data_IF_708504948381
#
_entry.id   IF_708504948381
#
_cell.length_a   1.000
_cell.length_b   1.000
_cell.length_c   1.000
_cell.angle_alpha   90.00
_cell.angle_beta   90.00
_cell.angle_gamma   90.00
#
_symmetry.space_group_name_H-M   'P 1'
#
loop_
_entity.id
_entity.type
_entity.pdbx_description
1 polymer ?
#
# COMPACT_ATOMS: atom_id res chain seq x y z
N UNK A 1 -46.55 -9.14 -14.99
CA UNK A 1 -45.94 -9.53 -13.78
C UNK A 1 -44.77 -8.00 -13.56
N UNK A 2 -45.23 -6.89 -13.04
CA UNK A 2 -44.36 -6.41 -12.42
C UNK A 2 -43.89 -6.85 -11.52
N UNK A 3 -42.08 -7.12 -11.59
CA UNK A 3 -41.31 -7.32 -10.81
C UNK A 3 -41.00 -5.58 -9.71
N UNK A 4 -41.54 -5.87 -8.50
CA UNK A 4 -41.44 -4.82 -8.07
C UNK A 4 -40.06 -4.93 -7.09
N UNK A 5 -38.44 -4.62 -7.81
CA UNK A 5 -37.72 -4.26 -7.30
C UNK A 5 -38.16 -3.61 -5.37
N UNK A 6 -37.68 -4.89 -4.74
CA UNK A 6 -37.90 -4.01 -3.68
C UNK A 6 -36.58 -2.67 -3.04
N UNK A 7 -37.66 -1.34 -3.10
CA UNK A 7 -37.18 -0.13 -2.70
C UNK A 7 -35.77 -0.58 -1.51
N UNK A 8 -34.08 -0.75 -1.37
CA UNK A 8 -33.51 -0.70 -0.51
C UNK A 8 -33.95 0.11 0.90
N UNK A 9 -34.33 -0.65 1.76
CA UNK A 9 -34.75 -0.34 2.76
C UNK A 9 -33.77 0.13 3.89
N UNK A 10 -32.49 -0.05 3.93
CA UNK A 10 -30.62 0.24 4.39
C UNK A 10 -29.70 0.57 3.82
N UNK A 11 -29.42 1.83 4.17
CA UNK A 11 -27.76 2.10 3.77
C UNK A 11 -26.63 1.98 4.66
N UNK A 12 -25.42 1.76 3.89
CA UNK A 12 -24.31 1.99 4.57
C UNK A 12 -23.46 2.20 3.92
N UNK A 13 -22.57 2.94 4.88
CA UNK A 13 -21.12 4.07 4.40
C UNK A 13 -20.48 2.89 3.69
N UNK A 14 -19.96 2.96 2.53
CA UNK A 14 -18.77 2.24 1.54
C UNK A 14 -17.53 2.71 2.83
N UNK A 15 -16.75 1.38 3.58
CA UNK A 15 -15.70 1.29 3.59
C UNK A 15 -14.38 1.70 3.08
N UNK A 16 -13.41 2.03 3.83
CA UNK A 16 -12.10 2.32 2.90
C UNK A 16 -11.01 0.94 2.90
N UNK A 17 -11.03 0.38 1.60
CA UNK A 17 -10.29 -0.72 1.50
C UNK A 17 -9.34 -0.32 0.86
N UNK A 18 -8.76 0.75 0.43
CA UNK A 18 -7.42 0.63 -0.35
C UNK A 18 -6.44 0.15 0.80
N UNK A 19 -5.56 -0.53 0.43
CA UNK A 19 -4.11 -1.01 0.93
C UNK A 19 -4.60 -2.21 1.79
N UNK A 20 -5.81 -2.59 1.48
CA UNK A 20 -5.95 -4.42 2.54
C UNK A 20 -5.73 -4.93 1.44
N UNK A 21 -4.97 -6.76 1.96
CA UNK A 21 -5.20 -7.60 1.07
C UNK A 21 -6.49 -7.72 1.00
N UNK A 22 -6.51 -9.12 -0.31
CA UNK A 22 -7.75 -9.36 -0.84
C UNK A 22 -8.74 -10.08 0.41
N UNK A 23 -8.33 -10.67 0.84
CA UNK A 23 -8.99 -11.18 2.00
C UNK A 23 -9.23 -10.45 2.85
N UNK A 24 -8.89 -9.53 3.96
CA UNK A 24 -9.36 -8.31 4.38
C UNK A 24 -9.94 -7.26 4.06
N UNK A 25 -10.41 -7.36 2.73
CA UNK A 25 -11.27 -6.31 1.94
C UNK A 25 -12.41 -6.73 2.00
N UNK A 26 -12.44 -8.57 1.51
CA UNK A 26 -13.51 -9.41 1.30
C UNK A 26 -14.21 -9.32 2.74
N UNK A 27 -13.62 -9.54 3.67
CA UNK A 27 -14.00 -9.50 4.91
C UNK A 27 -14.92 -8.31 5.53
N UNK A 28 -13.93 -7.04 5.55
CA UNK A 28 -14.50 -6.01 6.09
C UNK A 28 -15.67 -5.48 5.39
N UNK A 29 -16.33 -6.20 4.00
CA UNK A 29 -16.70 -5.40 2.83
C UNK A 29 -18.25 -6.22 3.54
N UNK A 30 -18.08 -8.02 3.59
CA UNK A 30 -19.36 -8.46 4.25
C UNK A 30 -19.73 -7.97 5.55
N UNK A 31 -18.93 -7.93 6.58
CA UNK A 31 -19.07 -7.10 7.63
C UNK A 31 -19.99 -5.98 7.62
N UNK A 32 -20.07 -5.16 6.80
CA UNK A 32 -20.92 -4.29 6.42
C UNK A 32 -21.91 -4.42 5.24
N UNK A 33 -22.08 -5.70 5.35
CA UNK A 33 -23.62 -6.48 4.31
C UNK A 33 -23.27 -6.32 2.75
N UNK A 34 -21.84 -5.77 2.09
CA UNK A 34 -21.30 -5.37 0.92
C UNK A 34 -21.13 -6.75 0.13
N UNK A 35 -21.50 -6.62 -1.19
CA UNK A 35 -20.61 -7.84 -1.75
C UNK A 35 -19.81 -7.17 -2.87
N UNK A 36 -18.45 -7.82 -2.90
CA UNK A 36 -17.21 -7.76 -3.81
C UNK A 36 -17.43 -8.70 -4.96
N UNK A 37 -16.57 -7.72 -6.05
CA UNK A 37 -16.26 -8.15 -7.78
C UNK A 37 -14.95 -7.46 -7.47
N UNK A 38 -13.94 -8.32 -8.49
CA UNK A 38 -12.71 -7.89 -9.31
C UNK A 38 -13.04 -8.14 -10.71
N UNK A 39 -13.75 -7.07 -11.25
CA UNK A 39 -13.18 -7.24 -13.23
C UNK A 39 -12.03 -7.81 -13.94
N UNK A 40 -11.22 -7.67 -13.50
CA UNK A 40 -10.06 -7.56 -14.04
C UNK A 40 -9.47 -9.51 -13.64
N UNK A 41 -9.61 -9.23 -12.34
CA UNK A 41 -9.38 -11.35 -12.04
C UNK A 41 -10.04 -11.58 -10.52
N UNK A 42 -11.06 -12.56 -10.80
CA UNK A 42 -12.26 -12.57 -9.33
C UNK A 42 -11.50 -13.80 -8.45
N UNK A 43 -10.62 -14.52 -9.22
CA UNK A 43 -10.35 -15.50 -8.24
C UNK A 43 -9.40 -14.76 -7.43
N UNK A 44 -9.01 -13.86 -7.78
CA UNK A 44 -7.84 -12.86 -5.68
C UNK A 44 -9.15 -12.21 -4.97
N UNK A 45 -9.93 -12.32 -5.00
CA UNK A 45 -10.98 -12.82 -4.04
C UNK A 45 -11.42 -13.43 -3.14
N UNK A 46 -11.09 -14.64 -3.94
CA UNK A 46 -11.03 -15.93 -3.43
C UNK A 46 -9.66 -16.60 -1.95
N UNK A 47 -8.83 -15.79 -2.64
CA UNK A 47 -7.84 -15.74 -1.34
C UNK A 47 -6.44 -15.13 -2.05
N UNK A 48 -6.21 -14.21 -2.90
CA UNK A 48 -4.85 -13.22 -2.95
C UNK A 48 -4.21 -12.85 -2.54
N UNK A 49 -2.88 -12.53 -2.49
CA UNK A 49 -2.22 -12.05 -1.61
C UNK A 49 -1.93 -10.37 -1.97
N UNK A 50 -2.95 -9.93 -3.09
CA UNK A 50 -2.76 -8.45 -3.62
C UNK A 50 -3.54 -7.82 -3.10
N UNK A 51 -3.35 -6.41 -2.51
CA UNK A 51 -3.92 -5.37 -2.23
C UNK A 51 -4.71 -4.21 -3.04
N UNK A 52 -5.77 -4.14 -2.50
CA UNK A 52 -6.43 -3.17 -2.96
C UNK A 52 -6.07 -1.71 -3.25
N UNK A 53 -5.63 -1.58 -4.69
CA UNK A 53 -5.12 -0.06 -5.40
C UNK A 53 -6.22 0.64 -5.51
N UNK A 54 -7.47 0.39 -6.39
CA UNK A 54 -8.57 0.90 -6.19
C UNK A 54 -9.75 0.16 -5.75
N UNK A 55 -10.88 1.45 -5.23
CA UNK A 55 -12.25 0.81 -4.85
C UNK A 55 -13.45 1.53 -5.51
N UNK A 56 -14.61 0.94 -6.06
CA UNK A 56 -15.53 1.96 -6.16
C UNK A 56 -16.87 1.07 -5.91
N UNK A 57 -17.76 2.17 -5.63
CA UNK A 57 -17.76 3.20 -5.03
C UNK A 57 -16.58 3.66 -4.51
N UNK A 58 -16.23 4.84 -4.11
CA UNK A 58 -15.54 5.87 -3.42
C UNK A 58 -15.64 5.49 -1.81
N UNK A 59 -14.69 5.30 -0.70
CA UNK A 59 -14.83 5.14 0.59
C UNK A 59 -15.63 6.41 0.79
N UNK A 60 -16.73 6.15 2.56
CA UNK A 60 -17.52 7.00 2.56
C UNK A 60 -19.21 7.04 1.44
N UNK A 61 -18.99 6.74 0.44
CA UNK A 61 -20.34 6.68 -0.44
C UNK A 61 -21.42 5.89 0.66
N UNK A 62 -22.60 6.37 0.04
CA UNK A 62 -24.26 5.88 0.89
C UNK A 62 -24.61 5.17 -0.07
N UNK A 63 -24.56 4.23 0.41
CA UNK A 63 -24.86 2.61 -0.76
C UNK A 63 -25.80 1.86 -0.39
N UNK A 64 -26.64 1.42 -1.11
CA UNK A 64 -27.79 -0.09 -0.64
C UNK A 64 -26.96 -0.68 0.05
N UNK A 65 -27.85 -1.97 1.30
CA UNK A 65 -27.17 -2.77 2.00
C UNK A 65 -27.48 -3.68 0.77
N UNK A 66 -26.09 -4.63 0.50
CA UNK A 66 -25.95 -5.73 -0.23
C UNK A 66 -25.57 -5.45 -1.69
N UNK A 67 -25.22 -3.99 -1.66
CA UNK A 67 -24.79 -3.30 -3.35
C UNK A 67 -22.95 -3.90 -3.36
N UNK A 68 -22.78 -3.57 -4.51
CA UNK A 68 -21.71 -4.79 -4.88
C UNK A 68 -20.39 -3.59 -4.96
N UNK A 69 -19.49 -3.45 -4.34
CA UNK A 69 -18.13 -2.87 -4.64
C UNK A 69 -17.15 -3.46 -5.81
N UNK A 70 -16.70 -2.91 -6.73
CA UNK A 70 -15.97 -3.46 -7.50
C UNK A 70 -14.70 -2.80 -7.02
N UNK A 71 -13.57 -3.78 -7.00
CA UNK A 71 -12.05 -3.93 -6.67
C UNK A 71 -11.14 -4.11 -7.74
N UNK A 72 -9.95 -3.67 -7.54
CA UNK A 72 -8.86 -3.92 -8.50
C UNK A 72 -7.60 -4.15 -7.24
N UNK A 73 -6.90 -4.99 -8.20
CA UNK A 73 -5.73 -5.88 -7.15
C UNK A 73 -4.44 -4.94 -7.94
N UNK A 74 -3.16 -5.24 -6.75
CA UNK A 74 -2.22 -5.38 -7.57
C UNK A 74 -1.11 -5.99 -6.44
N UNK A 75 0.01 -6.62 -6.75
CA UNK A 75 0.85 -7.12 -6.05
C UNK A 75 2.11 -6.08 -5.27
N UNK A 76 1.59 -5.78 -4.04
CA UNK A 76 2.71 -5.19 -3.51
C UNK A 76 4.17 -5.21 -4.18
N UNK A 77 5.35 -4.41 -4.91
CA UNK A 77 6.60 -4.85 -5.04
C UNK A 77 6.96 -5.02 -4.23
N UNK A 78 8.02 -6.26 -3.84
CA UNK A 78 8.60 -6.67 -2.98
C UNK A 78 10.14 -5.59 -2.59
N UNK A 79 9.76 -5.30 -1.45
CA UNK A 79 10.94 -4.46 -0.66
C UNK A 79 12.19 -5.53 -1.02
N UNK A 80 12.64 -4.88 -2.45
CA UNK A 80 13.86 -5.86 -2.33
C UNK A 80 14.45 -5.70 -4.04
N UNK A 81 13.64 -4.22 -4.67
CA UNK A 81 14.69 -3.73 -5.78
C UNK A 81 14.74 -2.02 -4.91
N UNK A 82 16.06 -2.16 -4.93
CA UNK A 82 16.36 -0.75 -4.97
C UNK A 82 16.21 0.60 -5.62
N UNK A 83 14.83 0.42 -6.46
CA UNK A 83 14.53 1.62 -7.09
C UNK A 83 13.26 2.24 -6.32
N UNK A 84 13.37 3.74 -5.44
CA UNK A 84 12.72 4.35 -5.01
C UNK A 84 11.90 5.14 -5.38
N UNK A 85 10.60 5.31 -5.69
CA UNK A 85 9.63 5.96 -6.78
C UNK A 85 8.23 5.82 -5.96
N UNK A 86 8.29 6.64 -4.55
CA UNK A 86 7.54 7.63 -4.29
C UNK A 86 7.42 9.14 -4.83
N UNK A 87 6.62 9.52 -4.88
CA UNK A 87 6.57 11.17 -5.81
C UNK A 87 6.56 11.04 -7.15
N UNK A 88 5.18 11.92 -7.62
CA UNK A 88 5.49 11.97 -9.17
C UNK A 88 6.34 13.70 -9.01
N UNK A 89 7.44 13.38 -8.98
CA UNK A 89 8.40 14.44 -9.65
C UNK A 89 9.23 14.28 -10.62
N UNK A 90 8.48 15.06 -12.09
CA UNK A 90 9.53 14.54 -13.41
C UNK A 90 10.78 15.42 -12.83
N UNK A 91 11.96 14.67 -13.00
CA UNK A 91 13.35 14.77 -12.89
C UNK A 91 13.95 15.68 -14.35
N UNK A 92 13.91 16.73 -14.44
CA UNK A 92 14.49 17.64 -15.58
C UNK A 92 15.72 17.02 -16.18
N UNK A 93 15.53 16.56 -18.02
CA UNK A 93 17.27 15.77 -18.06
C UNK A 93 18.41 16.12 -18.30
N UNK A 94 19.23 14.88 -17.87
CA UNK A 94 20.82 15.44 -17.48
C UNK A 94 21.52 16.58 -18.45
N UNK A 95 22.74 16.84 -17.57
CA UNK A 95 23.90 16.98 -18.58
C UNK A 95 25.08 15.78 -18.27
N UNK A 96 25.09 15.04 -19.19
CA UNK A 96 26.33 13.96 -18.72
C UNK A 96 28.12 14.49 -18.36
N UNK A 97 29.08 13.60 -18.92
CA UNK A 97 29.47 12.29 -18.49
C UNK A 97 30.88 13.41 -17.65
N UNK A 98 31.47 13.36 -16.61
CA UNK A 98 32.54 14.19 -15.63
C UNK A 98 33.35 13.32 -14.86
N UNK A 99 34.14 12.30 -15.77
CA UNK A 99 35.73 12.16 -15.74
C UNK A 99 35.89 11.72 -13.71
N UNK A 100 36.25 10.16 -13.73
CA UNK A 100 37.51 9.71 -12.87
C UNK A 100 37.48 10.24 -11.99
N UNK A 101 37.90 9.10 -10.95
CA UNK A 101 39.10 8.53 -9.90
C UNK A 101 38.88 8.70 -9.25
N UNK A 102 40.10 7.91 -8.33
CA UNK A 102 41.08 7.84 -7.58
C UNK A 102 40.23 7.06 -5.77
N UNK A 103 40.47 6.10 -5.88
CA UNK A 103 41.31 5.33 -4.75
C UNK A 103 40.99 6.33 -3.62
N UNK A 104 41.07 5.61 -2.48
CA UNK A 104 41.73 5.99 -1.02
C UNK A 104 40.75 5.44 0.32
N UNK A 105 41.23 4.30 0.71
CA UNK A 105 41.44 3.47 1.90
C UNK A 105 40.46 3.58 3.18
N UNK A 106 40.02 2.41 3.35
CA UNK A 106 39.51 1.84 4.89
C UNK A 106 40.13 2.86 5.94
N UNK A 107 39.17 3.59 6.82
CA UNK A 107 39.60 3.67 8.11
C UNK A 107 39.67 2.96 9.30
N UNK A 108 40.80 3.07 9.51
CA UNK A 108 40.70 1.76 11.02
C UNK A 108 40.39 2.62 12.08
N UNK A 109 39.92 2.00 13.27
CA UNK A 109 38.75 3.00 14.28
C UNK A 109 39.78 3.42 15.22
N UNK A 110 40.29 4.46 15.51
CA UNK A 110 40.69 5.28 16.67
C UNK A 110 40.20 4.64 17.94
N UNK A 111 40.89 4.62 19.15
CA UNK A 111 41.40 5.12 20.53
C UNK A 111 40.15 4.89 21.60
N UNK A 112 40.63 3.86 22.27
CA UNK A 112 39.61 3.24 23.44
C UNK A 112 40.40 3.65 24.93
N UNK A 113 40.30 4.73 25.28
CA UNK A 113 41.04 4.98 26.92
C UNK A 113 39.54 5.94 27.64
N UNK A 114 39.22 5.41 29.09
CA UNK A 114 39.65 6.32 29.94
C UNK A 114 39.93 5.43 30.92
N UNK A 115 40.87 5.67 32.03
CA UNK A 115 41.21 5.63 33.64
C UNK A 115 41.69 6.37 34.32
N UNK A 116 41.88 7.34 35.04
CA UNK A 116 42.27 8.56 35.75
C UNK A 116 42.82 7.71 37.01
N UNK A 117 43.95 8.73 37.43
CA UNK A 117 44.10 8.84 39.42
C UNK A 117 45.11 9.83 39.64
N UNK A 118 44.28 10.63 40.51
CA UNK A 118 44.41 11.60 40.72
C UNK A 118 46.32 12.10 41.23
N UNK A 119 46.68 13.23 41.15
CA UNK A 119 47.44 13.77 42.64
C UNK A 119 47.57 13.52 43.53
N UNK A 120 49.00 13.64 44.14
CA UNK A 120 49.88 14.08 45.72
C UNK A 120 50.68 13.84 46.17
N UNK A 121 51.92 14.59 46.92
CA UNK A 121 52.70 13.83 47.82
C UNK A 121 53.96 14.22 47.63
#
# INVERSE_FOLDING_TARGET
MSSLVPEPTEFVLVPRLLGLMAMDAVTAAQEKGLATESPDDPEVLEGGLDYVVRQYPEPGARVPHGAVLTLWFDTWPDEGDEGGGGTGVREPLDPGPGASGLEREKPEPEGDGPEGVAVSG
#
